data_IF_522054876142
#
_entry.id   IF_522054876142
#
_cell.length_a   1.000
_cell.length_b   1.000
_cell.length_c   1.000
_cell.angle_alpha   90.00
_cell.angle_beta   90.00
_cell.angle_gamma   90.00
#
_symmetry.space_group_name_H-M   'P 1'
#
loop_
_entity.id
_entity.type
_entity.pdbx_description
1 polymer ?
#
# COMPACT_ATOMS: atom_id res chain seq x y z
N UNK A 1 -10.14 -23.21 -4.48
CA UNK A 1 -9.86 -24.30 -4.42
C UNK A 1 -8.52 -24.79 -4.83
N UNK A 2 -7.71 -25.36 -4.37
CA UNK A 2 -6.17 -25.90 -4.61
C UNK A 2 -5.99 -27.42 -4.60
N UNK A 3 -5.12 -27.37 -5.31
CA UNK A 3 -4.36 -28.71 -6.00
C UNK A 3 -3.61 -29.24 -4.73
N UNK A 4 -3.29 -30.50 -4.54
CA UNK A 4 -2.36 -31.26 -3.71
C UNK A 4 -1.32 -30.46 -3.33
N UNK A 5 -0.31 -30.24 -4.26
CA UNK A 5 0.72 -28.97 -4.25
C UNK A 5 0.79 -27.70 -3.51
N UNK A 6 -1.02 -27.21 -3.44
CA UNK A 6 -1.15 -26.13 -2.91
C UNK A 6 -1.32 -24.96 -3.54
N UNK A 7 -0.89 -25.27 -5.00
CA UNK A 7 -0.96 -24.21 -6.21
C UNK A 7 -2.86 -24.09 -6.06
N UNK A 8 -2.76 -23.15 -7.16
CA UNK A 8 -4.95 -22.87 -7.22
C UNK A 8 -4.98 -23.30 -7.83
N UNK A 9 -6.28 -24.04 -7.82
CA UNK A 9 -6.40 -24.91 -8.94
C UNK A 9 -7.34 -24.16 -10.40
N UNK A 10 -7.13 -24.35 -11.31
CA UNK A 10 -7.77 -23.78 -12.45
C UNK A 10 -9.54 -23.38 -12.69
N UNK A 11 -10.18 -24.10 -12.16
CA UNK A 11 -11.14 -23.30 -11.30
C UNK A 11 -11.54 -21.73 -11.07
N UNK A 12 -10.28 -21.29 -10.49
CA UNK A 12 -9.68 -20.15 -9.54
C UNK A 12 -9.01 -19.47 -10.91
N UNK A 13 -8.09 -20.21 -11.71
CA UNK A 13 -7.43 -18.93 -12.36
C UNK A 13 -7.47 -19.52 -13.53
N UNK A 14 -8.48 -20.07 -14.34
CA UNK A 14 -8.77 -20.04 -15.68
C UNK A 14 -8.33 -21.15 -16.21
N UNK A 15 -9.19 -22.23 -17.16
CA UNK A 15 -8.86 -22.81 -18.29
C UNK A 15 -8.68 -22.50 -19.51
N UNK A 16 -7.80 -22.99 -20.40
CA UNK A 16 -7.98 -22.69 -21.46
C UNK A 16 -9.25 -22.96 -22.10
N UNK A 17 -10.09 -22.28 -23.27
CA UNK A 17 -11.14 -22.23 -24.00
C UNK A 17 -10.74 -22.18 -25.32
N UNK A 18 -11.83 -22.65 -25.98
CA UNK A 18 -12.08 -22.77 -27.38
C UNK A 18 -13.26 -21.67 -27.52
N UNK A 19 -13.35 -21.25 -28.99
CA UNK A 19 -14.78 -20.48 -29.50
C UNK A 19 -14.44 -21.07 -30.81
N UNK A 20 -16.05 -21.49 -30.72
CA UNK A 20 -16.70 -21.82 -31.58
C UNK A 20 -17.98 -21.22 -32.13
N UNK A 21 -18.66 -21.88 -33.08
CA UNK A 21 -19.81 -21.34 -34.00
C UNK A 21 -21.09 -21.12 -32.66
N UNK A 22 -21.01 -22.18 -31.40
CA UNK A 22 -22.16 -22.41 -30.70
C UNK A 22 -21.99 -21.68 -29.21
N UNK A 23 -20.70 -20.67 -29.37
CA UNK A 23 -19.66 -19.94 -28.12
C UNK A 23 -18.52 -20.14 -27.51
N UNK A 24 -18.04 -19.65 -26.16
CA UNK A 24 -16.55 -20.00 -25.57
C UNK A 24 -17.24 -20.75 -24.68
N UNK A 25 -16.36 -21.91 -25.18
CA UNK A 25 -16.42 -23.37 -24.05
C UNK A 25 -14.88 -23.50 -23.06
N UNK A 26 -14.84 -23.68 -21.86
CA UNK A 26 -13.71 -23.87 -21.21
C UNK A 26 -13.36 -25.57 -21.57
N UNK A 27 -12.44 -25.79 -21.20
CA UNK A 27 -12.09 -26.99 -21.53
C UNK A 27 -11.60 -26.93 -19.82
N UNK A 28 -12.39 -27.66 -18.97
CA UNK A 28 -12.50 -27.69 -17.87
C UNK A 28 -12.90 -29.28 -18.03
N UNK A 29 -13.31 -29.99 -18.72
CA UNK A 29 -13.74 -31.64 -19.36
C UNK A 29 -13.05 -31.63 -21.02
N UNK A 30 -13.18 -32.55 -21.26
CA UNK A 30 -12.72 -33.25 -22.63
C UNK A 30 -14.12 -32.29 -23.96
N UNK A 31 -13.92 -31.50 -24.05
CA UNK A 31 -15.01 -31.05 -25.33
C UNK A 31 -15.02 -31.24 -26.87
N UNK A 32 -15.86 -32.09 -27.41
CA UNK A 32 -15.25 -32.37 -28.83
C UNK A 32 -14.19 -33.31 -29.38
N UNK A 33 -13.98 -34.01 -28.19
CA UNK A 33 -12.47 -34.89 -27.91
C UNK A 33 -11.36 -33.98 -28.23
N UNK A 34 -11.60 -32.69 -27.43
CA UNK A 34 -10.58 -31.60 -27.28
C UNK A 34 -10.18 -31.69 -25.61
N UNK A 35 -9.47 -31.93 -25.75
CA UNK A 35 -9.01 -32.48 -23.99
C UNK A 35 -7.53 -31.21 -23.34
N UNK A 36 -7.37 -30.80 -22.58
CA UNK A 36 -6.26 -30.13 -22.33
C UNK A 36 -6.06 -30.63 -20.89
N UNK A 37 -4.50 -30.48 -20.46
CA UNK A 37 -3.90 -31.23 -19.40
C UNK A 37 -2.94 -30.09 -19.22
N UNK A 38 -2.02 -29.90 -17.88
CA UNK A 38 -1.77 -29.08 -17.28
C UNK A 38 -0.23 -29.08 -16.29
N UNK A 39 0.70 -28.87 -16.47
CA UNK A 39 1.70 -28.98 -15.50
C UNK A 39 2.39 -28.07 -14.80
N UNK A 40 2.33 -27.89 -13.63
CA UNK A 40 2.80 -26.39 -12.81
C UNK A 40 4.54 -26.40 -12.33
N UNK A 41 5.02 -25.56 -12.82
CA UNK A 41 6.64 -25.18 -12.33
C UNK A 41 6.73 -24.59 -11.48
N UNK A 42 8.40 -24.82 -10.49
CA UNK A 42 8.71 -24.37 -9.51
C UNK A 42 8.47 -23.24 -8.94
N UNK A 43 7.87 -22.88 -8.01
CA UNK A 43 7.42 -21.39 -7.57
C UNK A 43 8.56 -20.50 -7.32
N UNK A 44 8.38 -19.36 -7.76
CA UNK A 44 9.24 -18.27 -7.19
C UNK A 44 8.30 -17.70 -6.09
N UNK A 45 9.06 -17.51 -4.64
CA UNK A 45 8.54 -16.84 -3.72
C UNK A 45 8.89 -15.40 -3.82
N UNK A 46 8.46 -14.52 -3.84
CA UNK A 46 8.07 -13.03 -3.74
C UNK A 46 8.02 -12.31 -2.08
N UNK A 47 7.24 -12.84 -1.34
CA UNK A 47 7.01 -12.48 -0.35
C UNK A 47 6.71 -13.25 0.55
N UNK A 48 6.43 -13.12 2.09
CA UNK A 48 5.32 -14.09 2.86
C UNK A 48 4.42 -14.26 2.13
N UNK A 49 3.52 -15.21 2.30
CA UNK A 49 2.43 -15.70 1.50
C UNK A 49 2.25 -15.69 -0.21
N UNK A 50 3.60 -14.98 -0.58
CA UNK A 50 3.10 -14.38 -2.14
C UNK A 50 3.90 -15.29 -3.42
N UNK A 51 3.54 -15.90 -4.22
CA UNK A 51 4.48 -16.53 -5.28
C UNK A 51 4.15 -16.65 -6.87
N UNK A 52 5.16 -17.10 -6.94
CA UNK A 52 4.56 -17.04 -8.72
C UNK A 52 4.53 -18.52 -9.14
N UNK A 53 3.97 -18.69 -10.26
CA UNK A 53 4.60 -19.79 -11.17
C UNK A 53 3.92 -19.71 -12.27
N UNK A 54 5.07 -20.70 -13.49
CA UNK A 54 4.16 -20.62 -14.74
C UNK A 54 3.18 -22.37 -14.76
N UNK A 55 2.01 -22.40 -15.46
CA UNK A 55 1.51 -23.35 -15.56
C UNK A 55 1.69 -23.56 -17.17
N UNK A 56 2.04 -24.58 -17.86
CA UNK A 56 2.56 -25.15 -19.05
C UNK A 56 0.80 -25.93 -19.30
N UNK A 57 -0.11 -25.39 -20.14
CA UNK A 57 -1.50 -26.01 -20.92
C UNK A 57 -0.87 -26.64 -21.80
N UNK A 58 -1.43 -27.77 -22.05
CA UNK A 58 -1.02 -28.93 -23.31
C UNK A 58 -2.51 -29.44 -23.60
N UNK A 59 -3.13 -28.84 -24.74
CA UNK A 59 -4.41 -28.57 -25.37
C UNK A 59 -3.85 -30.04 -26.90
N UNK A 60 -5.08 -31.32 -26.61
CA UNK A 60 -4.89 -32.16 -27.75
C UNK A 60 -6.00 -32.19 -28.61
N UNK A 61 -6.15 -31.94 -29.98
CA UNK A 61 -7.37 -32.35 -30.59
C UNK A 61 -6.97 -33.76 -31.10
N UNK A 62 -7.83 -34.51 -30.33
CA UNK A 62 -8.89 -35.89 -31.19
C UNK A 62 -9.06 -36.04 -32.33
N UNK A 63 -9.80 -34.70 -32.62
CA UNK A 63 -9.99 -34.67 -34.25
C UNK A 63 -9.33 -34.82 -35.75
N UNK A 64 -8.04 -33.74 -34.84
CA UNK A 64 -7.11 -33.53 -35.73
C UNK A 64 -5.46 -34.53 -35.14
N UNK A 65 -5.46 -35.52 -35.10
CA UNK A 65 -4.84 -36.57 -34.47
C UNK A 65 -3.04 -35.94 -33.81
N UNK A 66 -2.96 -34.67 -34.97
CA UNK A 66 -1.24 -34.26 -34.92
C UNK A 66 -1.26 -32.93 -34.32
N UNK A 67 -2.25 -32.17 -33.95
CA UNK A 67 -2.58 -31.12 -33.37
C UNK A 67 -2.69 -31.09 -31.84
N UNK A 68 -1.54 -30.47 -31.77
CA UNK A 68 -0.81 -30.27 -29.70
C UNK A 68 -0.83 -28.89 -30.09
N UNK A 69 -1.33 -28.09 -29.12
CA UNK A 69 -1.27 -27.09 -28.80
C UNK A 69 -0.16 -26.88 -27.70
N UNK A 70 0.49 -26.21 -27.31
CA UNK A 70 1.23 -25.72 -25.80
C UNK A 70 0.32 -24.00 -25.58
N UNK A 71 0.66 -23.92 -24.56
CA UNK A 71 -0.11 -22.23 -23.19
C UNK A 71 0.81 -22.37 -22.28
N UNK A 72 1.65 -21.25 -21.97
CA UNK A 72 1.75 -20.71 -20.87
C UNK A 72 1.43 -19.67 -20.39
N UNK A 73 0.67 -20.24 -18.95
CA UNK A 73 -0.37 -19.51 -17.99
C UNK A 73 0.53 -18.92 -16.83
N UNK A 74 1.35 -17.65 -16.91
CA UNK A 74 1.78 -16.96 -15.50
C UNK A 74 0.94 -16.59 -14.35
N UNK A 75 1.10 -17.22 -13.66
CA UNK A 75 0.36 -17.05 -11.85
C UNK A 75 0.79 -16.74 -11.09
N UNK A 76 0.31 -15.48 -10.49
CA UNK A 76 0.81 -14.44 -9.43
C UNK A 76 -0.03 -14.89 -8.60
N UNK A 77 0.03 -15.60 -7.15
CA UNK A 77 -0.97 -15.39 -5.95
C UNK A 77 -0.06 -14.69 -4.93
N UNK A 78 -0.66 -13.89 -4.17
CA UNK A 78 -0.01 -13.29 -3.21
C UNK A 78 -1.17 -11.82 -2.82
N UNK A 79 -0.66 -11.11 -2.07
CA UNK A 79 -1.48 -9.32 -1.07
C UNK A 79 -1.55 -8.78 -2.51
N UNK A 80 -2.38 -8.08 -2.81
CA UNK A 80 -2.31 -6.97 -3.94
C UNK A 80 -3.19 -5.54 -3.22
N UNK A 81 -3.87 -5.93 -1.70
CA UNK A 81 -4.62 -4.91 -1.34
C UNK A 81 -3.05 -4.47 -0.43
N UNK A 82 -3.20 -2.88 -0.89
CA UNK A 82 -2.51 -1.50 0.53
C UNK A 82 -2.93 -2.17 1.75
N UNK A 83 -1.69 -1.71 2.76
CA UNK A 83 -1.91 -1.53 4.31
C UNK A 83 -3.17 -0.89 4.73
N UNK A 84 -4.21 -0.77 5.54
CA UNK A 84 -4.70 -0.21 6.10
C UNK A 84 -3.82 0.65 7.77
N UNK A 85 -4.05 1.98 6.99
CA UNK A 85 -3.43 2.90 7.94
C UNK A 85 -4.39 3.70 9.27
N UNK A 86 -4.09 3.99 10.21
CA UNK A 86 -5.02 4.36 11.23
C UNK A 86 -4.00 5.46 11.66
N UNK A 87 -4.36 6.97 11.80
CA UNK A 87 -3.93 8.14 12.87
C UNK A 87 -3.80 7.76 14.46
N UNK A 88 -2.56 8.05 15.18
CA UNK A 88 -2.06 8.25 16.20
C UNK A 88 -2.96 9.02 16.66
N UNK A 89 -4.07 8.54 17.66
CA UNK A 89 -5.02 9.81 18.48
C UNK A 89 -5.58 9.24 19.60
N UNK A 90 -5.95 10.07 20.37
CA UNK A 90 -7.05 9.50 21.32
C UNK A 90 -8.64 10.08 21.14
N UNK A 91 -9.51 9.40 21.07
CA UNK A 91 -10.68 10.25 21.32
C UNK A 91 -11.05 10.69 22.56
N UNK A 92 -10.86 12.26 22.70
CA UNK A 92 -10.84 13.17 23.64
C UNK A 92 -12.18 13.43 24.37
N UNK A 93 -13.73 13.22 23.63
CA UNK A 93 -14.60 13.66 23.48
C UNK A 93 -15.70 12.80 22.86
N UNK A 94 -15.41 11.38 23.27
CA UNK A 94 -16.00 10.33 23.18
C UNK A 94 -17.37 10.07 22.10
N UNK A 95 -16.88 10.96 20.83
CA UNK A 95 -17.73 10.73 20.06
C UNK A 95 -17.57 9.44 18.97
N UNK A 96 -16.51 8.75 18.57
CA UNK A 96 -16.01 7.71 17.91
C UNK A 96 -15.08 7.92 16.96
N UNK A 97 -14.63 8.92 16.46
CA UNK A 97 -13.18 9.43 16.07
C UNK A 97 -12.22 9.85 16.73
N UNK A 98 -11.23 9.88 15.92
CA UNK A 98 -9.69 10.29 17.02
C UNK A 98 -9.43 11.91 16.93
N UNK A 99 -9.46 12.14 17.53
CA UNK A 99 -8.82 13.77 17.41
C UNK A 99 -7.37 14.05 17.29
N UNK A 100 -7.17 15.19 16.41
CA UNK A 100 -5.80 15.42 16.26
C UNK A 100 -5.08 15.59 17.32
N UNK A 101 -3.85 15.45 17.39
CA UNK A 101 -2.85 15.42 18.55
C UNK A 101 -2.21 16.38 18.72
N UNK A 102 -2.21 17.15 20.28
CA UNK A 102 -1.22 18.82 20.30
C UNK A 102 -0.08 18.23 20.71
N UNK A 103 0.43 18.88 20.81
CA UNK A 103 2.34 19.42 20.98
C UNK A 103 2.36 20.73 21.29
N UNK A 104 3.06 20.47 22.72
CA UNK A 104 3.19 21.93 23.60
C UNK A 104 5.12 22.57 23.28
N UNK A 105 5.09 23.85 22.37
CA UNK A 105 6.03 24.28 22.57
C UNK A 105 6.98 24.65 23.84
N UNK A 106 8.02 24.89 23.70
CA UNK A 106 9.10 25.19 24.66
C UNK A 106 8.50 26.65 25.68
N UNK A 107 8.71 26.40 27.04
CA UNK A 107 8.06 28.33 27.52
C UNK A 107 9.01 29.32 26.59
N UNK A 108 10.09 28.68 26.10
CA UNK A 108 11.11 29.93 25.96
C UNK A 108 11.51 30.09 24.36
N UNK A 109 10.79 29.46 23.89
CA UNK A 109 10.93 29.00 22.05
C UNK A 109 9.48 29.10 21.42
N UNK A 110 9.35 29.11 20.19
CA UNK A 110 8.72 28.93 19.13
C UNK A 110 8.53 27.66 18.23
N UNK A 111 9.20 26.46 19.25
CA UNK A 111 9.33 25.33 18.67
C UNK A 111 8.83 23.89 19.38
N UNK A 112 8.72 22.74 19.41
CA UNK A 112 8.19 21.89 20.21
C UNK A 112 9.08 20.91 19.84
N UNK A 113 9.68 19.66 20.81
CA UNK A 113 9.99 18.59 20.98
C UNK A 113 9.79 17.71 21.32
N UNK A 114 9.12 16.24 20.81
CA UNK A 114 8.28 15.17 20.75
C UNK A 114 8.80 13.70 20.26
N UNK A 115 8.42 12.84 20.80
CA UNK A 115 8.24 11.24 20.36
C UNK A 115 7.29 11.34 19.42
N UNK A 116 7.91 11.22 17.68
CA UNK A 116 6.69 10.85 17.11
C UNK A 116 6.08 9.29 17.27
N UNK A 117 4.38 9.66 17.39
CA UNK A 117 3.90 8.28 17.27
C UNK A 117 3.93 7.31 15.78
N UNK A 118 3.76 6.13 16.16
CA UNK A 118 3.46 5.40 15.13
C UNK A 118 2.21 5.19 14.52
N UNK A 119 1.92 4.93 13.28
CA UNK A 119 0.12 4.69 13.22
C UNK A 119 -0.01 3.25 13.60
N UNK A 120 -1.30 2.97 13.21
CA UNK A 120 -1.76 1.66 13.84
C UNK A 120 -1.94 0.95 12.40
N UNK A 121 -1.35 -0.12 11.90
CA UNK A 121 -1.38 -0.54 10.96
C UNK A 121 -2.00 -1.75 11.03
N UNK A 122 -2.88 -2.29 9.98
CA UNK A 122 -3.36 -3.52 9.71
C UNK A 122 -3.20 -4.08 7.94
N UNK A 123 -2.84 -5.39 8.17
CA UNK A 123 -2.51 -5.85 7.07
C UNK A 123 -2.57 -7.40 7.01
N UNK A 124 -3.09 -7.84 5.49
CA UNK A 124 -3.86 -9.43 5.80
C UNK A 124 -2.60 -10.39 5.19
N UNK A 125 -1.46 -10.41 6.47
CA UNK A 125 -0.78 -11.07 5.66
C UNK A 125 1.07 -10.79 5.38
N UNK A 126 1.14 -9.46 5.83
CA UNK A 126 2.98 -9.46 5.30
C UNK A 126 3.02 -8.49 6.01
N UNK A 127 4.35 -8.36 6.72
CA UNK A 127 5.34 -7.41 7.41
C UNK A 127 5.52 -6.21 6.84
N UNK A 128 5.04 -5.03 7.69
CA UNK A 128 5.16 -3.79 6.87
C UNK A 128 6.14 -3.07 7.32
N UNK A 129 6.83 -1.32 6.78
CA UNK A 129 7.58 -0.85 7.35
C UNK A 129 6.96 0.61 6.86
N UNK A 130 6.79 1.46 8.13
CA UNK A 130 6.48 2.82 7.94
C UNK A 130 7.29 3.84 7.98
N UNK A 131 7.34 4.35 6.87
CA UNK A 131 8.41 5.78 6.86
C UNK A 131 7.62 6.92 7.32
N UNK A 132 7.89 7.90 8.53
CA UNK A 132 7.15 8.99 8.62
C UNK A 132 7.83 10.63 8.73
N UNK A 133 6.78 11.06 7.37
CA UNK A 133 7.78 12.76 7.54
C UNK A 133 6.83 13.53 8.17
N UNK A 134 6.94 14.94 9.04
CA UNK A 134 6.83 16.01 9.56
C UNK A 134 6.65 16.70 7.95
N UNK A 135 4.91 17.38 7.95
CA UNK A 135 5.05 18.04 6.61
C UNK A 135 4.31 19.33 7.24
N UNK A 136 4.39 20.13 6.65
CA UNK A 136 3.76 21.34 6.46
C UNK A 136 3.04 21.80 5.55
N UNK A 137 1.75 22.37 4.95
CA UNK A 137 1.62 23.44 4.31
C UNK A 137 1.92 24.91 4.50
N UNK A 138 2.57 25.26 3.20
CA UNK A 138 3.04 26.85 2.84
C UNK A 138 2.28 27.20 1.54
N UNK A 139 1.76 28.46 1.33
CA UNK A 139 1.76 29.39 0.52
C UNK A 139 2.92 29.59 -0.36
N UNK A 140 3.22 29.01 -1.88
CA UNK A 140 3.71 29.91 -2.79
C UNK A 140 3.94 30.24 -3.78
N UNK A 141 4.35 31.16 -4.37
CA UNK A 141 4.26 32.34 -5.64
C UNK A 141 4.44 31.64 -6.47
N UNK A 142 3.54 31.30 -7.60
CA UNK A 142 3.51 30.63 -8.92
C UNK A 142 3.96 31.93 -10.11
N UNK A 143 5.11 32.18 -10.44
CA UNK A 143 5.85 33.08 -11.10
C UNK A 143 5.73 31.86 -13.22
N UNK A 144 5.67 33.46 -13.28
CA UNK A 144 5.39 33.32 -15.05
C UNK A 144 7.09 33.14 -14.96
N UNK A 145 7.41 33.08 -16.58
CA UNK A 145 8.48 33.00 -17.20
C UNK A 145 9.53 34.71 -17.18
N UNK A 146 8.41 35.28 -16.81
CA UNK A 146 9.38 36.67 -16.63
C UNK A 146 9.77 36.87 -15.08
N UNK A 147 9.20 36.03 -14.30
CA UNK A 147 9.36 36.23 -12.70
C UNK A 147 8.60 36.83 -12.29
N UNK A 148 7.12 37.25 -12.78
CA UNK A 148 6.12 38.30 -11.92
C UNK A 148 5.00 36.78 -11.25
N UNK A 149 4.87 37.29 -9.86
CA UNK A 149 3.50 36.59 -9.67
C UNK A 149 2.24 36.74 -10.27
N UNK A 150 1.95 35.40 -10.45
CA UNK A 150 0.72 34.97 -11.45
C UNK A 150 -0.17 34.44 -10.18
N UNK A 151 0.17 34.33 -9.16
CA UNK A 151 -1.05 33.46 -8.84
C UNK A 151 -0.23 32.69 -7.26
N UNK A 152 -1.19 32.10 -6.09
CA UNK A 152 -0.25 31.45 -4.87
C UNK A 152 -0.51 30.28 -5.24
N UNK A 153 -0.14 28.96 -4.53
CA UNK A 153 -0.02 27.71 -4.62
C UNK A 153 0.17 27.37 -3.46
N UNK A 154 -1.28 25.98 -2.69
CA UNK A 154 -0.30 25.25 -1.36
C UNK A 154 0.75 24.28 -1.72
N UNK A 155 1.94 24.22 -1.16
CA UNK A 155 2.58 23.63 -1.43
C UNK A 155 3.39 22.49 -0.11
N UNK A 156 3.36 21.36 -0.17
CA UNK A 156 3.27 20.32 1.17
C UNK A 156 5.09 20.54 0.99
N UNK A 157 5.48 21.11 2.50
CA UNK A 157 7.03 20.92 2.78
C UNK A 157 7.46 19.69 3.83
N UNK A 158 8.86 19.52 3.37
CA UNK A 158 8.71 18.34 4.40
C UNK A 158 9.52 19.21 5.53
N UNK A 159 9.53 19.01 6.96
CA UNK A 159 9.88 19.77 7.65
C UNK A 159 10.83 18.84 8.82
N UNK A 160 10.88 17.26 8.57
CA UNK A 160 11.48 16.45 9.36
C UNK A 160 11.08 14.98 8.64
N UNK A 161 12.07 14.32 8.05
CA UNK A 161 11.79 12.84 7.98
C UNK A 161 12.78 11.64 8.49
N UNK A 162 11.94 10.73 8.97
CA UNK A 162 12.37 9.53 10.28
C UNK A 162 12.17 8.29 9.20
N UNK A 163 13.23 7.78 9.60
CA UNK A 163 13.51 6.77 8.68
C UNK A 163 12.53 5.57 9.28
N UNK A 164 12.37 4.31 8.86
CA UNK A 164 11.52 3.20 9.59
C UNK A 164 12.18 2.45 10.72
N UNK A 165 13.49 2.50 10.53
CA UNK A 165 14.71 1.92 11.48
C UNK A 165 15.42 2.49 12.10
N UNK A 166 15.07 3.71 12.27
CA UNK A 166 15.47 5.28 13.17
C UNK A 166 15.47 4.67 14.78
N UNK A 167 16.66 4.82 15.00
CA UNK A 167 16.91 4.24 16.50
C UNK A 167 15.97 5.23 17.71
N UNK A 168 15.51 6.01 17.08
CA UNK A 168 14.77 7.16 18.02
C UNK A 168 13.65 7.51 17.21
N UNK A 169 12.65 8.01 17.42
CA UNK A 169 11.27 8.71 16.75
C UNK A 169 11.33 10.30 17.69
N UNK A 170 12.18 10.58 18.28
CA UNK A 170 12.49 12.01 18.84
C UNK A 170 12.91 13.14 18.01
N UNK A 171 11.92 13.91 17.68
CA UNK A 171 11.95 14.98 16.69
C UNK A 171 12.36 16.41 17.79
N UNK A 172 13.23 17.75 17.02
CA UNK A 172 13.04 18.96 17.73
C UNK A 172 12.95 20.13 16.78
N UNK A 173 12.39 21.09 17.25
CA UNK A 173 12.66 22.41 16.17
C UNK A 173 11.44 21.96 15.53
N UNK A 174 10.39 21.13 15.84
CA UNK A 174 8.72 21.63 15.02
C UNK A 174 8.63 23.05 14.94
N UNK A 175 7.94 24.21 13.97
CA UNK A 175 7.24 25.00 14.41
C UNK A 175 6.07 25.21 14.96
N UNK A 176 5.54 26.05 15.75
CA UNK A 176 4.03 26.27 16.51
C UNK A 176 3.39 26.52 15.41
N UNK A 177 1.88 25.83 14.88
CA UNK A 177 1.55 25.68 13.50
C UNK A 177 0.35 24.54 13.55
N UNK A 178 -0.09 23.69 12.21
CA UNK A 178 -0.76 22.82 11.88
C UNK A 178 0.23 22.17 11.21
N UNK A 179 0.75 20.89 11.32
CA UNK A 179 0.98 20.07 10.85
C UNK A 179 0.46 18.44 10.20
N UNK A 180 0.87 17.67 9.47
CA UNK A 180 0.73 16.62 8.95
C UNK A 180 1.66 16.07 9.36
N UNK A 181 1.64 14.36 10.02
CA UNK A 181 2.47 13.04 9.71
C UNK A 181 1.98 12.63 8.41
N UNK A 182 3.03 12.37 7.79
CA UNK A 182 2.69 11.83 6.22
C UNK A 182 3.45 10.30 5.91
N UNK A 183 2.37 9.67 6.95
CA UNK A 183 2.92 8.57 7.19
C UNK A 183 3.00 7.59 5.59
N UNK A 184 4.07 6.86 5.20
CA UNK A 184 4.53 6.30 3.77
C UNK A 184 4.27 4.92 4.44
N UNK A 185 3.79 3.90 4.25
CA UNK A 185 3.51 2.22 5.06
C UNK A 185 3.63 1.31 3.55
N UNK A 186 4.52 0.85 3.42
CA UNK A 186 4.88 -0.58 2.90
C UNK A 186 4.75 -1.73 3.01
N UNK A 187 4.09 -2.70 2.35
CA UNK A 187 4.11 -4.05 2.58
C UNK A 187 5.19 -5.02 2.29
N UNK A 188 5.25 -5.68 2.79
CA UNK A 188 6.50 -6.99 2.21
C UNK A 188 5.98 -7.52 0.77
N UNK A 189 5.07 -7.47 0.26
CA UNK A 189 5.01 -7.20 -1.12
C UNK A 189 5.19 -6.26 -2.61
N UNK A 190 5.07 -5.25 -1.86
CA UNK A 190 5.19 -3.62 -2.27
C UNK A 190 3.97 -2.55 -2.88
N UNK A 191 2.75 -3.50 -1.92
CA UNK A 191 1.70 -2.48 -1.90
C UNK A 191 1.83 -1.80 -0.94
N UNK A 192 1.74 -0.02 -1.12
CA UNK A 192 1.71 1.19 -0.53
C UNK A 192 0.90 1.77 -0.41
N UNK A 193 0.55 2.78 0.62
CA UNK A 193 -0.56 3.44 0.93
C UNK A 193 0.42 4.79 1.75
N UNK A 194 -0.26 6.23 1.28
CA UNK A 194 0.45 7.25 1.85
C UNK A 194 -0.66 8.20 2.79
N UNK A 195 -0.74 7.85 4.17
CA UNK A 195 -2.06 8.42 5.06
C UNK A 195 -1.33 10.16 5.61
N UNK A 196 -1.86 10.93 5.66
CA UNK A 196 -2.52 12.62 6.32
C UNK A 196 -2.39 12.44 7.49
N UNK A 197 -1.88 12.51 8.67
CA UNK A 197 -2.35 12.34 10.28
C UNK A 197 -2.46 13.99 10.59
N UNK A 198 -3.38 14.77 10.59
CA UNK A 198 -3.42 16.28 11.40
C UNK A 198 -2.98 16.18 12.77
N UNK A 199 -2.08 17.53 13.04
CA UNK A 199 -1.64 17.37 14.39
C UNK A 199 -1.11 19.09 14.60
N UNK A 200 -1.54 19.62 15.74
CA UNK A 200 -1.05 20.93 16.13
C UNK A 200 -0.31 21.15 16.91
N UNK A 201 1.21 22.13 16.93
CA UNK A 201 1.84 22.61 17.73
C UNK A 201 1.41 23.97 18.12
N UNK A 202 1.24 23.88 19.50
CA UNK A 202 0.62 24.95 20.21
C UNK A 202 1.44 25.47 21.55
N UNK A 203 1.09 26.42 22.25
CA UNK A 203 1.25 27.10 23.50
C UNK A 203 0.43 25.87 24.54
N UNK A 204 1.05 25.30 25.47
CA UNK A 204 -0.08 24.55 26.58
C UNK A 204 0.48 24.79 28.05
N UNK A 205 1.60 26.30 27.68
CA UNK A 205 1.98 26.66 28.89
C UNK A 205 1.16 27.40 29.99
N UNK A 206 0.12 27.01 30.70
CA UNK A 206 -0.44 27.67 31.82
C UNK A 206 -0.30 28.70 32.57
N UNK A 207 -1.23 30.10 32.02
CA UNK A 207 -0.63 31.19 33.02
C UNK A 207 -0.92 31.36 34.18
N UNK A 208 0.46 31.66 34.58
CA UNK A 208 1.07 31.60 36.56
C UNK A 208 0.29 32.80 37.18
N UNK A 209 -1.31 33.24 37.45
CA UNK A 209 -1.89 34.18 37.94
C UNK A 209 -0.97 34.79 39.05
N UNK A 210 -0.51 35.93 39.27
CA UNK A 210 0.12 36.72 40.19
C UNK A 210 -0.53 37.60 40.81
#
# INVERSE_FOLDING_TARGET
ATLPNGNPHPSVTGYPFIVTVSGIFNLADDYCNIGASFVDRARVNVCDGAFKFVRDWTVIDWCDGDNIATDAQVIKVGDYTPPSVTCPGQDYDWDGDLDPLVFSVSPFGCTASFSVPLPDVTDNCSDWEAYTEIVTEVEVDVVNQYGQVTGTRIDTVVVRAIAWNAPTRLVSGIPAGSHYFRYRVEDGCGNKVIVYCPFTVADLVEPTAI
#
